data_IF_089070020444
#
_entry.id   IF_089070020444
#
_cell.length_a   1.000
_cell.length_b   1.000
_cell.length_c   1.000
_cell.angle_alpha   90.00
_cell.angle_beta   90.00
_cell.angle_gamma   90.00
#
_symmetry.space_group_name_H-M   'P 1'
#
loop_
_entity.id
_entity.type
_entity.pdbx_description
1 polymer ?
#
# COMPACT_ATOMS: atom_id res chain seq x y z
N UNK A 1 22.85 8.42 -19.38
CA UNK A 1 22.84 6.87 -19.79
C UNK A 1 22.51 5.64 -18.58
N UNK A 2 21.10 5.41 -18.19
CA UNK A 2 20.86 4.37 -17.40
C UNK A 2 21.69 3.00 -17.63
N UNK A 3 22.53 2.57 -16.74
CA UNK A 3 23.62 1.27 -16.67
C UNK A 3 22.55 0.37 -16.70
N UNK A 4 22.75 -0.94 -17.90
CA UNK A 4 22.02 -1.96 -18.10
C UNK A 4 22.55 -2.99 -16.84
N UNK A 5 21.47 -2.53 -15.70
CA UNK A 5 21.65 -3.50 -14.47
C UNK A 5 21.06 -4.69 -15.37
N UNK A 6 21.27 -5.90 -15.80
CA UNK A 6 21.20 -7.08 -15.65
C UNK A 6 20.27 -7.35 -14.60
N UNK A 7 18.64 -7.25 -14.68
CA UNK A 7 18.16 -7.09 -13.29
C UNK A 7 18.57 -8.35 -11.94
N UNK A 8 18.78 -8.63 -11.74
CA UNK A 8 19.83 -9.57 -10.64
C UNK A 8 18.49 -10.41 -10.25
N UNK A 9 18.00 -11.68 -10.53
CA UNK A 9 16.34 -12.49 -10.00
C UNK A 9 17.18 -12.22 -8.42
N UNK A 10 15.91 -12.55 -7.61
CA UNK A 10 15.45 -11.59 -6.27
C UNK A 10 15.64 -13.46 -5.94
N UNK A 11 16.78 -14.50 -5.45
CA UNK A 11 17.01 -15.59 -5.35
C UNK A 11 16.26 -15.90 -3.75
N UNK A 12 15.50 -17.07 -2.84
CA UNK A 12 15.51 -16.99 -1.60
C UNK A 12 14.58 -16.86 -1.25
N UNK A 13 13.88 -16.30 -1.91
CA UNK A 13 12.59 -15.29 -1.31
C UNK A 13 11.23 -16.83 -1.17
N UNK A 14 10.97 -16.81 0.02
CA UNK A 14 9.80 -17.47 0.07
C UNK A 14 8.24 -17.16 0.05
N UNK A 15 8.60 -16.04 0.40
CA UNK A 15 7.32 -15.03 0.78
C UNK A 15 6.80 -13.68 0.03
N UNK A 16 5.92 -13.46 -0.23
CA UNK A 16 5.49 -12.35 -0.78
C UNK A 16 4.36 -11.31 0.14
N UNK A 17 4.85 -10.22 0.41
CA UNK A 17 4.03 -9.68 1.23
C UNK A 17 3.81 -8.52 0.25
N UNK A 18 3.02 -8.12 0.51
CA UNK A 18 2.30 -6.67 0.03
C UNK A 18 1.54 -5.57 0.82
N UNK A 19 1.93 -4.54 0.58
CA UNK A 19 1.17 -3.55 0.89
C UNK A 19 -0.08 -3.19 0.45
N UNK A 20 -0.86 -2.81 0.63
CA UNK A 20 -2.73 -2.18 0.19
C UNK A 20 -2.41 -1.06 -0.86
N UNK A 21 -2.68 -0.31 -0.17
CA UNK A 21 -3.37 1.08 -0.63
C UNK A 21 -1.86 1.53 -1.74
N UNK A 22 -2.35 2.19 -2.78
CA UNK A 22 -1.32 2.78 -3.69
C UNK A 22 -0.94 1.47 -4.29
N UNK A 23 -0.74 0.13 -3.79
CA UNK A 23 -0.10 -1.07 -3.89
C UNK A 23 -0.66 -2.02 -4.96
N UNK A 24 -1.31 -2.90 -4.22
CA UNK A 24 -2.54 -3.56 -4.91
C UNK A 24 -3.47 -2.85 -5.62
N UNK A 25 -3.99 -2.13 -4.33
CA UNK A 25 -5.63 -1.17 -4.66
C UNK A 25 -5.11 -0.10 -5.17
N UNK A 26 -5.52 0.53 -6.45
CA UNK A 26 -5.25 2.23 -6.52
C UNK A 26 -6.01 3.07 -5.90
N UNK A 27 -5.58 3.76 -5.14
CA UNK A 27 -6.81 5.14 -4.07
C UNK A 27 -6.95 6.31 -5.18
N UNK A 28 -6.08 6.11 -6.49
CA UNK A 28 -6.75 7.08 -7.79
C UNK A 28 -8.02 7.41 -7.98
N UNK A 29 -8.52 6.13 -8.10
CA UNK A 29 -10.05 5.93 -8.48
C UNK A 29 -10.73 6.26 -7.86
N UNK A 30 -10.90 6.62 -6.64
CA UNK A 30 -11.55 7.34 -5.24
C UNK A 30 -12.03 8.31 -5.71
N UNK A 31 -11.09 9.52 -5.73
CA UNK A 31 -11.34 10.84 -6.42
C UNK A 31 -12.40 11.33 -7.83
N UNK A 32 -11.01 10.14 -8.80
CA UNK A 32 -11.44 10.55 -9.96
C UNK A 32 -12.68 9.95 -10.25
N UNK A 33 -13.75 8.92 -10.04
CA UNK A 33 -15.05 8.70 -9.65
C UNK A 33 -16.09 9.89 -9.54
N UNK A 34 -15.41 10.92 -8.94
CA UNK A 34 -16.47 12.28 -8.71
C UNK A 34 -15.93 13.72 -9.02
N UNK A 35 -15.34 13.29 -10.40
CA UNK A 35 -14.71 13.98 -10.95
C UNK A 35 -15.67 14.73 -11.77
N UNK A 36 -16.98 14.31 -12.06
CA UNK A 36 -18.57 14.92 -11.99
C UNK A 36 -18.90 16.13 -11.42
N UNK A 37 -18.70 16.20 -9.89
CA UNK A 37 -18.78 17.02 -9.20
C UNK A 37 -17.29 17.95 -8.43
N UNK A 38 -16.47 17.48 -9.19
CA UNK A 38 -14.99 18.13 -8.27
C UNK A 38 -14.85 19.09 -9.62
N UNK A 39 -14.81 18.21 -10.66
CA UNK A 39 -14.28 19.02 -12.05
C UNK A 39 -13.14 19.26 -12.06
N UNK A 40 -12.42 20.36 -11.87
CA UNK A 40 -11.02 20.41 -11.93
C UNK A 40 -10.01 20.47 -10.51
N UNK A 41 -10.71 20.20 -9.31
CA UNK A 41 -10.50 20.34 -8.16
C UNK A 41 -9.95 18.58 -7.56
N UNK A 42 -10.47 17.66 -8.74
CA UNK A 42 -10.23 16.59 -8.02
C UNK A 42 -8.73 16.16 -8.04
N UNK A 43 -7.44 16.06 -8.57
CA UNK A 43 -6.23 15.93 -8.60
C UNK A 43 -5.93 17.03 -7.24
N UNK A 44 -6.07 17.99 -7.07
CA UNK A 44 -5.85 18.94 -5.57
C UNK A 44 -6.23 18.00 -4.30
N UNK A 45 -7.79 17.67 -4.67
CA UNK A 45 -8.29 17.09 -3.41
C UNK A 45 -7.72 15.87 -3.55
N UNK A 46 -7.06 15.13 -3.96
CA UNK A 46 -6.82 13.60 -4.34
C UNK A 46 -5.45 13.54 -3.06
N UNK A 47 -4.56 14.95 -3.86
CA UNK A 47 -3.50 15.34 -3.61
C UNK A 47 -3.15 15.46 -1.79
N UNK A 48 -4.48 16.35 -1.69
CA UNK A 48 -4.50 16.95 -0.24
C UNK A 48 -4.48 15.84 0.55
N UNK A 49 -5.90 15.38 0.67
CA UNK A 49 -6.20 13.84 1.06
C UNK A 49 -5.21 13.02 1.05
N UNK A 50 -4.97 11.88 0.74
CA UNK A 50 -3.59 11.31 0.54
C UNK A 50 -2.54 11.38 1.52
N UNK A 51 -1.72 13.20 1.19
CA UNK A 51 -0.93 13.72 2.08
C UNK A 51 -1.62 13.81 3.57
N UNK A 52 -2.37 14.16 3.91
CA UNK A 52 -2.88 14.41 5.54
C UNK A 52 -3.14 13.18 5.73
N UNK A 53 -4.02 12.40 5.09
CA UNK A 53 -3.84 10.70 5.36
C UNK A 53 -2.69 9.84 6.03
N UNK A 54 -1.87 10.60 5.14
CA UNK A 54 -0.40 9.69 5.20
C UNK A 54 0.23 10.43 6.60
N UNK A 55 0.35 11.46 6.64
CA UNK A 55 0.91 12.39 7.71
C UNK A 55 0.14 12.25 9.07
N UNK A 56 -1.41 12.15 9.01
CA UNK A 56 -1.51 12.19 10.49
C UNK A 56 -1.83 10.68 10.83
N UNK A 57 -1.31 9.88 10.35
CA UNK A 57 -0.90 8.20 10.89
C UNK A 57 0.11 8.69 11.50
N UNK A 58 1.53 9.07 10.73
CA UNK A 58 2.21 9.28 11.88
C UNK A 58 2.39 10.02 12.70
N UNK A 59 1.64 11.20 12.76
CA UNK A 59 1.72 12.04 13.99
C UNK A 59 1.05 11.47 14.55
N UNK A 60 -0.26 10.58 14.60
CA UNK A 60 -0.42 9.88 15.95
C UNK A 60 -0.09 8.99 16.44
N UNK A 61 0.90 8.36 15.69
CA UNK A 61 1.49 7.23 15.71
C UNK A 61 2.79 8.00 17.14
N UNK A 62 3.30 9.29 16.34
CA UNK A 62 4.29 10.28 17.13
C UNK A 62 3.50 10.20 18.50
N UNK A 63 2.32 10.58 18.68
CA UNK A 63 1.89 11.04 19.58
C UNK A 63 1.21 10.43 20.57
N UNK A 64 1.01 8.87 20.67
CA UNK A 64 0.32 7.76 21.06
C UNK A 64 -1.41 7.82 21.24
N UNK A 65 -1.82 8.67 20.34
CA UNK A 65 -3.31 8.55 19.94
C UNK A 65 -3.97 8.00 18.57
N UNK A 66 -3.25 6.89 18.80
CA UNK A 66 -4.12 5.49 17.89
C UNK A 66 -5.52 5.74 17.49
N UNK A 67 -6.02 5.90 16.28
CA UNK A 67 -7.21 5.75 15.54
C UNK A 67 -7.29 5.33 14.35
N UNK A 68 -7.97 4.00 14.30
CA UNK A 68 -7.96 2.99 13.00
C UNK A 68 -7.88 4.13 11.44
N UNK A 69 -7.33 3.18 10.75
CA UNK A 69 -6.97 4.05 9.46
C UNK A 69 -8.62 4.64 8.88
N UNK A 70 -9.48 4.05 9.19
CA UNK A 70 -10.97 4.43 8.62
C UNK A 70 -11.04 6.07 9.23
N UNK A 71 -11.11 6.28 10.00
CA UNK A 71 -10.85 7.49 11.10
C UNK A 71 -9.89 8.55 10.49
N UNK A 72 -8.90 7.97 10.34
CA UNK A 72 -7.42 8.43 9.70
C UNK A 72 -8.24 9.10 8.68
N UNK A 73 -8.51 7.89 6.99
CA UNK A 73 -9.47 8.46 6.39
C UNK A 73 -10.00 9.89 6.17
N UNK A 74 -11.11 9.39 7.24
CA UNK A 74 -12.21 10.93 7.19
C UNK A 74 -11.85 12.01 7.66
N UNK A 75 -10.91 11.71 8.83
CA UNK A 75 -10.17 13.26 8.96
C UNK A 75 -9.57 13.70 8.03
N UNK A 76 -8.56 13.28 7.38
CA UNK A 76 -7.84 13.76 6.32
C UNK A 76 -8.91 13.92 5.09
N UNK A 77 -10.01 13.71 4.63
CA UNK A 77 -10.96 14.49 4.05
C UNK A 77 -11.35 15.27 4.19
N UNK A 78 -11.71 15.53 5.52
CA UNK A 78 -12.50 16.70 6.71
C UNK A 78 -11.36 18.22 6.03
N UNK A 79 -10.15 17.44 5.94
CA UNK A 79 -9.25 18.50 5.92
C UNK A 79 -9.05 19.03 4.59
N UNK A 80 -9.42 18.29 3.41
CA UNK A 80 -9.12 18.33 2.08
C UNK A 80 -9.88 19.27 1.84
N UNK A 81 -11.75 18.74 1.86
CA UNK A 81 -12.77 19.43 1.28
C UNK A 81 -12.59 20.93 2.10
N UNK A 82 -12.18 21.11 3.24
CA UNK A 82 -12.11 22.64 4.30
C UNK A 82 -11.03 23.34 3.35
N UNK A 83 -10.16 22.61 3.28
CA UNK A 83 -8.51 23.28 2.60
C UNK A 83 -8.60 23.92 0.97
N UNK A 84 -10.12 23.35 0.57
CA UNK A 84 -10.89 23.95 -0.85
C UNK A 84 -11.55 24.08 -0.94
N UNK A 85 -12.59 24.64 0.48
CA UNK A 85 -13.21 25.65 0.56
C UNK A 85 -14.96 24.71 -0.11
N UNK A 86 -15.21 23.49 -0.02
CA UNK A 86 -15.67 22.93 -0.19
C UNK A 86 -16.64 22.19 0.59
N UNK A 87 -18.22 22.24 0.57
CA UNK A 87 -18.75 22.06 1.79
C UNK A 87 -19.87 21.36 1.33
N UNK A 88 -19.64 20.15 1.04
CA UNK A 88 -20.90 18.86 0.51
C UNK A 88 -20.84 17.55 1.26
N UNK A 89 -21.35 17.49 2.01
CA UNK A 89 -21.63 16.26 2.79
C UNK A 89 -22.10 14.82 2.21
N UNK A 90 -22.75 15.40 1.23
CA UNK A 90 -23.02 14.30 0.21
C UNK A 90 -22.04 13.76 -0.66
N UNK A 91 -21.14 14.66 -0.61
CA UNK A 91 -19.97 14.72 -2.11
C UNK A 91 -18.87 13.73 -0.66
N UNK A 92 -18.70 14.02 0.54
CA UNK A 92 -17.85 13.40 1.72
C UNK A 92 -18.43 12.50 1.86
N UNK A 93 -19.25 12.03 1.49
CA UNK A 93 -20.14 10.29 1.92
C UNK A 93 -19.75 9.57 0.53
N UNK A 94 -20.10 10.43 -0.47
CA UNK A 94 -19.92 8.99 -1.91
C UNK A 94 -18.11 8.79 -1.76
N UNK A 95 -17.05 10.02 -1.37
CA UNK A 95 -15.83 9.80 -1.24
C UNK A 95 -15.47 8.96 -0.58
N UNK A 96 -16.02 8.96 0.70
CA UNK A 96 -15.56 7.35 1.86
C UNK A 96 -16.16 6.38 1.08
N UNK A 97 -17.10 6.41 0.58
CA UNK A 97 -17.55 4.94 0.42
C UNK A 97 -17.13 4.34 -0.87
N UNK A 98 -16.37 5.46 -2.25
CA UNK A 98 -15.09 4.66 -3.29
C UNK A 98 -14.18 4.50 -2.61
N UNK A 99 -13.59 5.27 -1.22
CA UNK A 99 -12.37 4.57 -0.79
C UNK A 99 -12.58 3.58 0.06
N UNK A 100 -13.70 3.13 0.43
CA UNK A 100 -14.19 1.37 0.93
C UNK A 100 -13.96 0.69 0.15
N UNK A 101 -14.42 0.96 -1.27
CA UNK A 101 -14.49 -0.53 -2.45
C UNK A 101 -13.57 0.22 -3.37
N UNK A 102 -12.04 0.82 -3.19
CA UNK A 102 -10.85 0.52 -4.41
C UNK A 102 -10.98 -0.85 -5.01
N UNK A 103 -10.82 -0.17 -6.52
CA UNK A 103 -10.33 -1.72 -7.29
C UNK A 103 -8.75 -1.90 -7.02
N UNK A 104 -8.66 -3.38 -7.42
CA UNK A 104 -7.08 -3.43 -7.71
C UNK A 104 -6.48 -2.80 -9.05
N UNK A 105 -5.49 -2.77 -8.84
CA UNK A 105 -4.87 -2.58 -10.14
C UNK A 105 -5.00 -3.64 -10.94
N UNK A 106 -4.86 -3.70 -12.31
CA UNK A 106 -5.41 -4.29 -13.71
C UNK A 106 -4.48 -5.78 -13.99
N UNK A 107 -3.02 -5.73 -13.36
CA UNK A 107 -2.02 -6.78 -13.60
C UNK A 107 -2.12 -7.30 -12.13
N UNK A 108 -2.71 -6.90 -10.99
CA UNK A 108 -2.37 -7.66 -9.66
C UNK A 108 -3.25 -8.90 -9.43
N UNK A 109 -4.36 -9.16 -10.22
CA UNK A 109 -5.02 -10.56 -10.22
C UNK A 109 -4.06 -12.08 -11.00
N UNK A 110 -3.31 -11.65 -11.98
CA UNK A 110 -2.55 -12.14 -12.76
C UNK A 110 -1.27 -12.55 -11.93
N UNK A 111 -0.84 -11.17 -11.27
CA UNK A 111 0.33 -11.57 -10.57
C UNK A 111 0.15 -12.53 -9.40
N UNK A 112 -0.91 -12.15 -8.47
CA UNK A 112 -1.13 -13.15 -7.74
C UNK A 112 -1.28 -14.85 -7.84
N UNK A 113 -1.73 -15.08 -9.14
CA UNK A 113 -2.12 -16.03 -9.84
C UNK A 113 -0.40 -16.97 -9.81
N UNK A 114 0.03 -16.35 -10.90
CA UNK A 114 1.39 -16.60 -11.09
C UNK A 114 2.40 -16.80 -10.17
N UNK A 115 2.28 -16.16 -8.60
CA UNK A 115 2.83 -16.42 -7.60
C UNK A 115 2.10 -17.60 -7.09
N UNK A 116 1.20 -17.81 -6.29
CA UNK A 116 0.77 -18.94 -5.99
C UNK A 116 0.40 -20.37 -6.94
N UNK A 117 0.97 -20.43 -8.44
CA UNK A 117 1.15 -21.72 -9.20
C UNK A 117 2.03 -22.08 -8.97
N UNK A 118 3.69 -21.03 -8.46
CA UNK A 118 4.98 -21.10 -8.36
C UNK A 118 4.83 -21.44 -7.12
N UNK A 119 4.27 -21.83 -5.58
CA UNK A 119 4.08 -22.48 -4.85
C UNK A 119 4.88 -20.75 -3.61
N UNK A 120 4.91 -19.36 -3.44
CA UNK A 120 5.30 -18.54 -3.74
C UNK A 120 3.58 -18.11 -2.38
N UNK A 121 4.21 -18.20 -0.89
CA UNK A 121 3.36 -17.42 0.12
C UNK A 121 2.60 -16.51 -0.64
N UNK A 122 1.68 -15.78 -0.44
CA UNK A 122 1.32 -14.03 -0.20
C UNK A 122 0.32 -13.65 0.73
N UNK A 123 0.69 -12.56 0.98
CA UNK A 123 -0.14 -12.07 2.16
C UNK A 123 -0.10 -10.52 2.10
N UNK A 124 -0.92 -9.79 3.07
CA UNK A 124 -1.11 -8.32 2.73
C UNK A 124 -0.65 -7.71 4.11
N UNK A 125 0.39 -6.59 4.05
CA UNK A 125 0.49 -5.57 5.52
C UNK A 125 0.11 -4.47 4.78
N UNK A 126 -0.78 -3.68 6.00
CA UNK A 126 -1.35 -2.33 5.55
C UNK A 126 -1.44 -1.58 6.33
N UNK A 127 -1.65 -0.16 7.00
CA UNK A 127 -2.09 0.34 7.53
C UNK A 127 -3.64 0.76 7.95
N UNK A 128 -4.23 -0.06 6.98
CA UNK A 128 -6.09 -0.25 6.72
C UNK A 128 -6.43 -0.77 8.50
N UNK A 129 -7.35 -0.50 8.24
CA UNK A 129 -8.28 -1.50 8.97
C UNK A 129 -8.90 -2.94 8.88
N UNK A 130 -8.94 -3.20 9.79
CA UNK A 130 -9.51 -4.78 9.04
C UNK A 130 -10.74 -5.43 8.14
N UNK A 131 -11.71 -4.51 8.84
CA UNK A 131 -13.08 -4.28 7.89
C UNK A 131 -12.34 -3.17 5.99
N UNK A 132 -11.65 -2.43 6.50
CA UNK A 132 -11.58 -2.00 4.98
C UNK A 132 -10.66 -2.88 3.97
N UNK A 133 -9.50 -3.56 4.70
CA UNK A 133 -8.90 -4.24 3.87
C UNK A 133 -9.72 -5.97 3.27
N UNK A 134 -10.65 -6.19 4.49
CA UNK A 134 -11.44 -7.42 3.78
C UNK A 134 -12.43 -7.24 2.77
N UNK A 135 -12.93 -5.79 2.72
CA UNK A 135 -13.95 -4.83 1.69
C UNK A 135 -12.97 -5.10 0.09
N UNK A 136 -11.61 -5.16 0.36
CA UNK A 136 -10.88 -4.57 -0.75
C UNK A 136 -10.87 -5.98 -1.39
N UNK A 137 -10.10 -6.52 -0.60
CA UNK A 137 -9.82 -8.09 -0.94
C UNK A 137 -11.36 -9.19 -1.41
N UNK A 138 -11.72 -8.78 -0.70
CA UNK A 138 -14.04 -9.40 -1.65
C UNK A 138 -14.07 -8.81 -2.78
N UNK A 139 -14.32 -7.28 -2.64
CA UNK A 139 -14.19 -6.73 -3.87
C UNK A 139 -13.45 -6.82 -5.22
N UNK A 140 -12.26 -7.56 -4.80
CA UNK A 140 -11.40 -7.77 -5.83
C UNK A 140 -11.17 -9.33 -6.43
N UNK A 141 -12.02 -10.42 -5.16
CA UNK A 141 -11.74 -11.67 -5.50
C UNK A 141 -10.32 -12.46 -5.09
N UNK A 142 -9.42 -12.03 -3.98
CA UNK A 142 -8.58 -11.98 -3.88
C UNK A 142 -8.48 -13.05 -2.80
N UNK A 143 -9.46 -13.74 -2.01
CA UNK A 143 -9.86 -14.59 -0.79
C UNK A 143 -8.95 -15.77 -0.71
N UNK A 144 -9.05 -15.92 -2.41
CA UNK A 144 -8.35 -17.31 -2.91
C UNK A 144 -6.97 -17.35 -2.70
N UNK A 145 -6.45 -16.23 -3.10
CA UNK A 145 -5.24 -15.65 -3.78
C UNK A 145 -4.33 -15.18 -3.02
N UNK A 146 -4.56 -14.42 -1.74
CA UNK A 146 -3.79 -14.33 -1.20
C UNK A 146 -3.73 -15.12 0.96
N UNK A 147 -2.68 -14.86 1.26
CA UNK A 147 -2.72 -15.80 2.58
C UNK A 147 -3.16 -14.63 3.80
N UNK A 148 -2.80 -14.38 5.03
CA UNK A 148 -2.57 -13.59 5.90
C UNK A 148 -2.99 -12.06 5.41
N UNK A 149 -3.98 -11.64 6.25
CA UNK A 149 -4.34 -10.34 5.84
C UNK A 149 -4.05 -9.39 7.30
N UNK A 150 -3.18 -8.71 7.39
CA UNK A 150 -2.38 -8.30 8.86
C UNK A 150 -2.39 -6.62 8.48
N UNK A 151 -3.25 -5.94 9.57
CA UNK A 151 -3.47 -4.63 9.84
C UNK A 151 -2.52 -4.18 10.62
N UNK A 152 -1.89 -2.75 10.95
CA UNK A 152 -1.57 -2.30 11.39
C UNK A 152 -1.99 -2.11 13.16
N UNK A 153 -3.89 -1.90 12.73
CA UNK A 153 -4.29 -1.55 14.01
C UNK A 153 -4.38 -3.32 15.34
N UNK A 154 -3.50 -3.67 14.64
CA UNK A 154 -3.51 -4.99 15.71
C UNK A 154 -2.37 -5.08 16.45
N UNK A 155 -1.34 -3.81 16.20
CA UNK A 155 -0.54 -3.40 17.20
C UNK A 155 -0.76 -1.86 17.36
N UNK A 156 -1.26 -1.00 16.68
CA UNK A 156 -2.45 0.12 17.29
C UNK A 156 -1.11 1.22 17.23
N UNK A 157 -0.12 1.30 16.18
CA UNK A 157 0.82 1.69 15.89
C UNK A 157 0.94 1.73 14.13
N UNK A 158 1.35 2.81 13.39
CA UNK A 158 1.63 2.79 11.42
C UNK A 158 2.67 2.38 11.36
N UNK A 159 3.03 1.89 9.86
CA UNK A 159 4.23 2.25 9.57
C UNK A 159 4.69 3.98 9.21
N UNK A 160 5.86 3.67 9.66
CA UNK A 160 7.17 2.35 9.19
C UNK A 160 7.51 2.15 10.90
N UNK A 161 6.72 1.87 11.45
CA UNK A 161 7.23 1.03 13.14
C UNK A 161 7.56 -0.06 12.65
N UNK A 162 8.44 -0.22 13.56
CA UNK A 162 9.14 -1.52 13.03
C UNK A 162 8.26 -3.03 13.66
N UNK A 163 7.17 -2.94 14.75
CA UNK A 163 6.40 -3.29 15.22
C UNK A 163 5.16 -4.18 14.06
N UNK A 164 5.03 -3.07 13.13
CA UNK A 164 4.15 -3.31 12.03
C UNK A 164 4.50 -4.71 11.08
N UNK A 165 5.90 -4.05 10.70
CA UNK A 165 6.51 -4.91 9.62
C UNK A 165 6.55 -6.42 10.50
N UNK A 166 7.09 -6.63 12.00
CA UNK A 166 6.73 -7.96 12.72
C UNK A 166 5.86 -8.68 12.22
N UNK A 167 4.54 -7.89 12.83
CA UNK A 167 2.99 -9.06 12.11
C UNK A 167 3.64 -9.97 11.02
N UNK A 168 4.66 -9.35 9.64
CA UNK A 168 4.24 -10.31 8.91
C UNK A 168 5.55 -11.39 9.15
N UNK A 169 6.66 -11.19 9.95
CA UNK A 169 7.55 -12.30 10.35
C UNK A 169 6.30 -12.92 11.32
N UNK A 170 5.98 -13.05 11.74
CA UNK A 170 5.06 -13.62 12.90
C UNK A 170 4.32 -14.26 12.06
N UNK A 171 3.35 -13.78 11.24
CA UNK A 171 1.64 -14.34 10.80
C UNK A 171 2.22 -15.12 9.48
N UNK A 172 3.62 -14.74 8.74
CA UNK A 172 4.04 -15.93 7.34
C UNK A 172 4.95 -17.16 8.15
N UNK A 173 5.69 -16.88 9.34
CA UNK A 173 6.53 -17.87 9.88
C UNK A 173 7.51 -17.92 9.49
N UNK A 174 8.35 -16.91 8.88
CA UNK A 174 9.47 -16.85 7.58
C UNK A 174 10.07 -15.74 7.80
N UNK A 175 11.25 -15.93 8.12
CA UNK A 175 12.18 -14.84 8.91
C UNK A 175 12.88 -13.32 7.65
N UNK A 176 12.71 -12.33 8.12
CA UNK A 176 13.18 -11.14 7.43
C UNK A 176 13.55 -11.43 5.99
N UNK A 177 14.37 -11.77 6.29
CA UNK A 177 15.37 -11.89 5.39
C UNK A 177 14.88 -13.27 3.93
N UNK A 178 13.94 -13.19 3.98
CA UNK A 178 13.11 -14.66 3.15
C UNK A 178 11.97 -13.94 2.64
N UNK A 179 11.35 -12.78 3.56
CA UNK A 179 9.93 -12.10 2.67
C UNK A 179 10.28 -10.80 2.12
N UNK A 180 9.97 -10.93 0.81
CA UNK A 180 9.73 -9.93 -0.26
C UNK A 180 8.39 -9.21 0.23
N UNK A 181 9.35 -7.55 0.67
CA UNK A 181 7.85 -7.05 0.45
C UNK A 181 7.74 -6.04 -0.17
N UNK A 182 6.29 -5.35 -0.82
CA UNK A 182 6.57 -5.10 -2.04
C UNK A 182 5.51 -3.81 -2.15
N UNK A 183 6.04 -2.87 -2.19
CA UNK A 183 5.02 -0.88 -1.54
C UNK A 183 5.25 -0.54 -2.75
N UNK A 184 4.90 0.27 -2.93
CA UNK A 184 4.34 1.46 -4.34
C UNK A 184 4.79 2.57 -3.51
N UNK A 185 4.58 2.77 -2.32
CA UNK A 185 5.14 3.97 -1.33
C UNK A 185 6.58 3.91 -0.84
N UNK A 186 7.34 4.76 -0.94
CA UNK A 186 9.00 5.07 -1.56
C UNK A 186 9.04 4.90 0.37
N UNK A 187 8.47 5.66 1.07
CA UNK A 187 8.62 5.74 2.69
C UNK A 187 8.27 4.29 3.30
N UNK A 188 7.41 3.62 2.50
CA UNK A 188 7.40 1.79 3.23
C UNK A 188 8.43 1.21 2.93
N UNK A 189 8.58 1.32 1.80
CA UNK A 189 9.66 0.50 1.17
C UNK A 189 10.72 0.84 1.54
N UNK A 190 11.59 2.09 1.98
CA UNK A 190 12.64 2.26 3.22
C UNK A 190 12.38 2.13 4.16
N UNK A 191 11.18 2.04 4.71
CA UNK A 191 11.21 1.53 6.07
C UNK A 191 11.04 -0.08 6.35
N UNK A 192 10.78 -0.92 4.88
CA UNK A 192 10.48 -2.39 5.28
C UNK A 192 11.72 -2.50 4.88
N UNK A 193 12.62 -2.09 4.75
CA UNK A 193 14.18 -2.24 3.85
C UNK A 193 15.04 -2.27 5.08
N UNK A 194 14.66 -1.33 5.81
CA UNK A 194 15.32 -0.71 7.21
C UNK A 194 15.00 -1.54 8.43
N UNK A 195 13.47 -2.73 8.50
CA UNK A 195 13.16 -3.40 9.26
C UNK A 195 14.08 -4.51 8.85
N UNK A 196 14.81 -5.22 7.84
CA UNK A 196 15.36 -6.05 7.25
C UNK A 196 14.40 -7.20 6.18
N UNK A 197 13.42 -6.35 5.57
CA UNK A 197 12.58 -7.24 4.44
C UNK A 197 13.89 -7.04 3.23
N UNK A 198 13.48 -7.94 2.19
CA UNK A 198 13.91 -7.77 0.89
C UNK A 198 13.05 -6.86 0.32
N UNK A 199 13.17 -6.03 -0.34
CA UNK A 199 11.98 -4.71 -0.63
C UNK A 199 12.12 -4.83 -2.34
N UNK A 200 11.13 -5.03 -2.70
CA UNK A 200 10.86 -4.54 -4.36
C UNK A 200 9.88 -2.99 -3.92
N UNK A 201 10.67 -1.87 -4.66
CA UNK A 201 10.13 -1.03 -4.67
C UNK A 201 9.00 -0.75 -6.02
N UNK A 202 7.79 -0.47 -6.01
CA UNK A 202 6.89 -0.20 -7.24
C UNK A 202 6.78 1.05 -7.83
N UNK A 203 8.13 1.68 -8.39
CA UNK A 203 7.92 2.78 -9.20
C UNK A 203 7.09 3.12 -10.34
N UNK A 204 5.72 3.52 -10.30
CA UNK A 204 4.88 3.25 -11.20
C UNK A 204 5.19 5.14 -11.95
N UNK A 205 5.33 5.89 -10.95
CA UNK A 205 6.02 7.59 -11.47
C UNK A 205 6.89 7.99 -11.99
N UNK A 206 8.23 6.86 -11.93
CA UNK A 206 9.55 6.90 -12.30
C UNK A 206 9.79 8.28 -10.63
N UNK A 207 9.22 8.52 -9.67
CA UNK A 207 9.76 9.44 -8.69
C UNK A 207 11.21 8.69 -8.29
N UNK A 208 12.32 9.92 -7.60
CA UNK A 208 13.26 9.99 -7.03
C UNK A 208 13.83 8.93 -5.77
N UNK A 209 14.25 8.32 -5.81
CA UNK A 209 14.68 7.43 -4.24
C UNK A 209 14.53 8.45 -3.51
N UNK A 210 13.50 7.84 -2.01
CA UNK A 210 13.79 8.51 -0.92
C UNK A 210 15.21 8.42 -0.02
N UNK A 211 15.96 9.51 0.60
CA UNK A 211 17.36 10.23 0.97
C UNK A 211 16.80 9.68 2.30
N UNK A 212 16.52 8.04 2.58
CA UNK A 212 16.51 7.76 4.04
C UNK A 212 17.02 6.36 3.87
N UNK A 213 17.72 6.07 5.56
CA UNK A 213 18.32 4.56 5.82
C UNK A 213 17.29 3.49 5.10
N UNK A 214 17.76 2.36 4.67
CA UNK A 214 16.99 0.56 4.44
C UNK A 214 16.87 1.18 2.50
N UNK A 215 17.49 0.80 1.72
CA UNK A 215 17.84 1.09 0.28
C UNK A 215 16.58 -0.01 -0.17
N UNK A 216 15.39 -0.44 -0.99
CA UNK A 216 15.45 -1.37 -1.98
C UNK A 216 15.71 -1.99 -2.32
N UNK A 217 15.94 -3.17 -2.71
CA UNK A 217 16.86 -4.38 -3.20
C UNK A 217 16.37 -4.44 -4.82
N UNK A 218 15.49 -4.01 -5.25
CA UNK A 218 14.89 -3.81 -6.98
C UNK A 218 14.05 -2.54 -7.06
N UNK A 219 13.92 -2.04 -7.81
CA UNK A 219 12.99 -1.23 -8.43
C UNK A 219 12.24 -1.78 -10.07
N UNK A 220 10.72 -1.95 -9.57
CA UNK A 220 10.05 -2.27 -10.90
C UNK A 220 8.66 -0.92 -11.15
N UNK A 221 8.48 -0.68 -12.69
CA UNK A 221 7.56 0.05 -12.94
C UNK A 221 5.97 -0.40 -12.79
N UNK A 222 5.53 -1.35 -12.71
CA UNK A 222 4.54 -2.31 -12.79
C UNK A 222 4.33 -3.69 -11.91
N UNK A 223 3.76 -4.15 -10.81
CA UNK A 223 3.89 -5.62 -10.38
C UNK A 223 3.76 -6.85 -11.63
N UNK A 224 3.63 -6.53 -12.94
CA UNK A 224 3.59 -7.37 -14.15
C UNK A 224 4.87 -7.81 -13.72
N UNK A 225 6.32 -7.05 -13.94
CA UNK A 225 7.42 -7.48 -13.88
C UNK A 225 8.05 -8.23 -12.27
N UNK A 226 7.15 -8.47 -11.73
CA UNK A 226 7.53 -9.21 -10.17
C UNK A 226 8.26 -10.55 -10.30
N UNK A 227 7.25 -11.08 -11.36
CA UNK A 227 7.63 -12.82 -11.50
C UNK A 227 8.71 -12.79 -12.38
N UNK A 228 9.03 -12.07 -13.20
CA UNK A 228 10.74 -12.21 -13.93
C UNK A 228 12.05 -11.74 -13.04
N UNK A 229 11.15 -10.79 -11.73
CA UNK A 229 12.53 -10.91 -11.19
C UNK A 229 12.50 -11.76 -10.15
N UNK A 230 11.62 -12.51 -9.69
CA UNK A 230 11.46 -13.77 -8.99
C UNK A 230 12.03 -14.85 -9.34
N UNK A 231 11.98 -14.89 -10.81
CA UNK A 231 12.17 -16.02 -12.21
C UNK A 231 11.29 -17.07 -11.91
N UNK A 232 10.07 -16.33 -12.23
CA UNK A 232 8.50 -17.27 -11.87
C UNK A 232 7.64 -17.38 -12.70
#
# INVERSE_FOLDING_TARGET
MPADVAAKTLTDVEVCVFDAYGTLFDLSAAAERCRDVLGERVDRLATIWRTKQIEYTWLRSLRGDYVDFWHVTGQALDYALLALNIVDNALRTRLMELYFVLDAYPEAADVLRILKAAGVKTGILSNGSPSMLVAAVRRSSFESLLGPIMSADEVKIYKPHPSVYQLAVDRMRTPAERICFLSSNAWDATGAANFGFRVVWINRLGAPPEQLPGAPEAEIGSLADLPALLGR
#
